data_IF_678690205460
#
_entry.id   IF_678690205460
#
_cell.length_a   1.000
_cell.length_b   1.000
_cell.length_c   1.000
_cell.angle_alpha   90.00
_cell.angle_beta   90.00
_cell.angle_gamma   90.00
#
_symmetry.space_group_name_H-M   'P 1'
#
loop_
_entity.id
_entity.type
_entity.pdbx_description
1 polymer ?
#
# COMPACT_ATOMS: atom_id res chain seq x y z
N UNK A 1 2.08 2.71 0.96
CA UNK A 1 2.90 3.93 2.11
C UNK A 1 2.01 4.20 2.49
N UNK A 2 0.57 4.91 2.67
CA UNK A 2 -0.48 5.50 3.29
C UNK A 2 -0.38 4.96 4.97
N UNK A 3 -0.28 3.74 4.79
CA UNK A 3 -0.10 3.02 6.53
C UNK A 3 1.01 3.75 6.89
N UNK A 4 2.17 3.74 6.29
CA UNK A 4 3.45 3.98 7.03
C UNK A 4 3.52 5.96 7.41
N UNK A 5 2.69 6.39 6.52
CA UNK A 5 2.09 7.72 7.17
C UNK A 5 1.29 7.32 8.74
N UNK A 6 0.21 7.01 8.36
CA UNK A 6 -0.80 6.21 9.53
C UNK A 6 -0.27 5.57 10.57
N UNK A 7 0.75 4.92 10.41
CA UNK A 7 1.27 4.28 12.22
C UNK A 7 2.06 5.30 12.85
N UNK A 8 2.15 6.69 12.47
CA UNK A 8 2.82 8.26 13.24
C UNK A 8 1.93 8.23 13.50
N UNK A 9 0.63 8.65 13.43
CA UNK A 9 -0.66 9.23 14.07
C UNK A 9 -0.74 9.02 15.47
N UNK A 10 -1.30 10.21 15.93
CA UNK A 10 -1.37 10.16 17.43
C UNK A 10 -2.44 9.23 17.89
N UNK A 11 -3.63 9.15 16.91
CA UNK A 11 -4.87 8.86 17.03
C UNK A 11 -5.53 8.10 15.60
N UNK A 12 -5.96 7.09 15.41
CA UNK A 12 -6.23 6.52 14.32
C UNK A 12 -7.21 7.33 13.51
N UNK A 13 -8.19 8.22 14.08
CA UNK A 13 -8.96 8.85 12.99
C UNK A 13 -8.33 10.26 12.28
N UNK A 14 -7.34 10.70 12.66
CA UNK A 14 -6.33 11.58 12.14
C UNK A 14 -5.91 11.31 10.20
N UNK A 15 -5.60 10.15 10.53
CA UNK A 15 -5.30 9.58 8.73
C UNK A 15 -6.62 9.53 7.90
N UNK A 16 -7.72 8.88 8.16
CA UNK A 16 -8.92 8.70 7.96
C UNK A 16 -9.47 10.03 7.34
N UNK A 17 -9.48 11.19 8.12
CA UNK A 17 -10.13 12.02 7.51
C UNK A 17 -9.64 13.07 6.56
N UNK A 18 -8.17 13.03 6.58
CA UNK A 18 -7.11 14.07 5.83
C UNK A 18 -7.50 12.97 4.61
N UNK A 19 -6.91 11.98 4.07
CA UNK A 19 -7.20 11.26 2.88
C UNK A 19 -8.22 11.32 2.20
N UNK A 20 -9.70 11.18 3.52
CA UNK A 20 -10.65 11.58 2.93
C UNK A 20 -11.30 12.79 2.31
N UNK A 21 -10.94 13.56 2.57
CA UNK A 21 -11.15 14.38 2.05
C UNK A 21 -9.66 15.25 0.88
N UNK A 22 -8.60 15.37 1.04
CA UNK A 22 -6.98 15.56 0.56
C UNK A 22 -7.35 14.79 -1.20
N UNK A 23 -7.77 13.61 -1.01
CA UNK A 23 -7.45 12.71 -2.15
C UNK A 23 -8.58 12.96 -3.55
N UNK A 24 -10.16 13.10 -3.09
CA UNK A 24 -10.80 13.66 -3.92
C UNK A 24 -10.77 15.15 -3.96
N UNK A 25 -10.77 15.88 -3.18
CA UNK A 25 -10.21 17.25 -3.77
C UNK A 25 -9.17 17.84 -4.31
N UNK A 26 -8.01 16.91 -4.02
CA UNK A 26 -6.65 17.62 -5.22
C UNK A 26 -6.78 16.92 -6.36
N UNK A 27 -7.65 15.76 -6.01
CA UNK A 27 -7.51 14.67 -7.57
C UNK A 27 -8.14 15.40 -8.70
N UNK A 28 -9.14 15.94 -8.38
CA UNK A 28 -10.39 16.96 -9.11
C UNK A 28 -10.07 18.16 -9.30
N UNK A 29 -9.19 19.20 -8.75
CA UNK A 29 -8.28 20.26 -8.98
C UNK A 29 -7.44 19.93 -9.92
N UNK A 30 -6.42 18.89 -9.47
CA UNK A 30 -5.18 18.79 -10.34
C UNK A 30 -5.86 17.99 -12.05
N UNK A 31 -7.06 17.59 -12.28
CA UNK A 31 -7.64 16.94 -13.25
C UNK A 31 -8.15 17.92 -13.79
N UNK A 32 -8.74 18.63 -13.60
CA UNK A 32 -9.68 20.16 -13.67
C UNK A 32 -8.73 20.87 -14.56
N UNK A 33 -7.29 21.11 -14.28
CA UNK A 33 -6.32 21.98 -14.46
C UNK A 33 -5.97 21.89 -15.75
N UNK A 34 -5.63 20.14 -15.66
CA UNK A 34 -5.15 19.19 -16.83
C UNK A 34 -6.17 19.31 -17.92
N UNK A 35 -7.18 19.05 -17.59
CA UNK A 35 -8.43 19.14 -18.83
C UNK A 35 -8.11 20.26 -19.27
N UNK A 36 -8.11 21.46 -18.97
CA UNK A 36 -8.24 22.93 -19.51
C UNK A 36 -6.99 23.23 -20.26
N UNK A 37 -5.80 23.06 -19.64
CA UNK A 37 -4.72 22.92 -20.48
C UNK A 37 -4.20 22.12 -21.62
N UNK A 38 -5.02 20.99 -21.70
CA UNK A 38 -5.17 20.16 -23.20
C UNK A 38 -5.82 20.78 -23.91
N UNK A 39 -7.58 20.96 -23.02
CA UNK A 39 -8.00 21.33 -24.40
C UNK A 39 -7.45 22.72 -24.91
N UNK A 40 -6.72 23.52 -23.93
CA UNK A 40 -6.07 24.97 -24.56
C UNK A 40 -5.48 24.86 -25.42
N UNK A 41 -4.33 23.76 -25.20
CA UNK A 41 -3.38 23.30 -26.32
C UNK A 41 -4.03 22.92 -27.84
N UNK A 42 -5.30 22.74 -27.70
CA UNK A 42 -5.74 21.58 -28.85
C UNK A 42 -6.12 23.37 -29.72
N UNK A 43 -6.57 24.09 -28.59
CA UNK A 43 -7.36 25.49 -29.28
C UNK A 43 -5.77 26.32 -30.07
N UNK A 44 -4.77 25.80 -29.44
CA UNK A 44 -3.32 27.13 -29.95
C UNK A 44 -2.87 26.20 -31.14
N UNK A 45 -2.27 24.74 -30.86
CA UNK A 45 -1.43 24.40 -31.20
C UNK A 45 -2.26 23.60 -32.81
N UNK A 46 -3.80 23.31 -32.13
CA UNK A 46 -3.84 22.08 -33.04
C UNK A 46 -4.80 20.72 -33.05
N UNK A 47 -3.40 20.56 -31.40
CA UNK A 47 -3.47 19.37 -31.12
C UNK A 47 -3.47 19.47 -29.76
N UNK A 48 -4.58 18.21 -29.09
CA UNK A 48 -4.49 17.98 -27.44
C UNK A 48 -2.90 17.99 -27.22
N UNK A 49 -2.32 17.82 -26.68
CA UNK A 49 -1.04 17.67 -25.41
C UNK A 49 -0.97 17.26 -24.29
N UNK A 50 -1.22 16.14 -24.05
CA UNK A 50 -1.27 15.56 -22.89
C UNK A 50 -0.14 15.85 -21.61
N UNK A 51 0.80 15.69 -21.91
CA UNK A 51 2.19 16.13 -21.15
C UNK A 51 2.50 17.64 -21.61
N UNK A 52 2.34 18.14 -19.58
CA UNK A 52 2.84 19.35 -19.22
C UNK A 52 3.95 19.76 -19.73
N UNK A 53 5.23 18.81 -19.76
CA UNK A 53 6.47 18.79 -20.01
C UNK A 53 6.73 19.23 -21.92
N UNK A 54 5.92 18.40 -22.59
CA UNK A 54 6.31 18.61 -24.03
C UNK A 54 5.32 19.83 -24.41
N UNK A 55 4.27 20.16 -23.83
CA UNK A 55 3.43 22.07 -24.23
C UNK A 55 4.75 22.86 -23.47
N UNK A 56 5.14 22.56 -22.23
CA UNK A 56 6.24 23.88 -22.14
C UNK A 56 7.27 23.74 -23.32
N UNK A 57 7.83 22.81 -23.87
CA UNK A 57 8.24 22.14 -24.79
C UNK A 57 8.47 23.36 -26.12
N UNK A 58 7.16 23.41 -26.56
CA UNK A 58 5.95 23.55 -27.12
C UNK A 58 5.89 25.64 -27.65
N UNK A 59 6.45 26.08 -25.85
CA UNK A 59 6.45 27.87 -25.72
C UNK A 59 7.83 27.83 -26.12
N UNK A 60 8.56 27.25 -26.29
CA UNK A 60 10.17 27.60 -26.52
C UNK A 60 10.39 27.51 -28.13
N UNK A 61 9.16 27.55 -28.87
CA UNK A 61 9.40 26.98 -30.66
C UNK A 61 9.53 28.41 -30.93
N UNK A 62 9.93 28.93 -32.09
CA UNK A 62 10.10 29.92 -33.09
C UNK A 62 10.17 31.26 -32.11
N UNK A 63 11.63 31.23 -31.83
CA UNK A 63 12.70 32.44 -31.15
C UNK A 63 11.89 33.09 -30.02
N UNK A 64 11.79 32.21 -28.85
CA UNK A 64 10.69 32.83 -27.80
C UNK A 64 11.28 34.47 -26.84
N UNK A 65 10.48 34.85 -26.58
CA UNK A 65 10.98 35.76 -25.62
C UNK A 65 11.70 35.18 -24.27
N UNK A 66 12.30 36.81 -24.19
CA UNK A 66 13.58 36.64 -22.60
C UNK A 66 12.38 36.23 -21.32
N UNK A 67 11.24 36.74 -21.41
CA UNK A 67 9.96 36.49 -20.58
C UNK A 67 9.31 34.89 -20.41
N UNK A 68 9.18 34.60 -21.62
CA UNK A 68 8.83 33.24 -21.82
C UNK A 68 10.09 32.33 -21.81
N UNK A 69 10.98 32.27 -21.89
CA UNK A 69 11.61 31.35 -21.46
C UNK A 69 12.20 31.03 -19.86
N UNK A 70 12.03 32.38 -19.21
CA UNK A 70 12.09 32.71 -17.80
C UNK A 70 11.32 32.05 -17.24
N UNK A 71 9.97 32.28 -17.66
CA UNK A 71 8.60 31.28 -16.82
C UNK A 71 8.32 30.16 -17.19
N UNK A 72 8.90 29.13 -18.17
CA UNK A 72 9.35 27.89 -18.84
C UNK A 72 10.11 27.46 -17.84
N UNK A 73 11.21 28.12 -17.39
CA UNK A 73 12.35 27.52 -16.54
C UNK A 73 11.83 27.28 -15.03
N UNK A 74 11.05 28.41 -15.12
CA UNK A 74 10.21 28.69 -13.32
C UNK A 74 9.71 27.53 -12.96
N UNK A 75 8.51 27.41 -14.04
CA UNK A 75 7.59 26.14 -13.73
C UNK A 75 7.71 24.76 -14.26
N UNK A 76 9.14 24.45 -15.22
CA UNK A 76 10.01 23.49 -14.93
C UNK A 76 10.84 22.93 -13.62
N UNK A 77 10.86 23.81 -13.22
CA UNK A 77 11.97 23.79 -11.89
C UNK A 77 11.13 23.54 -10.77
N UNK A 78 9.59 23.93 -11.01
CA UNK A 78 8.55 23.64 -9.84
C UNK A 78 8.08 22.57 -10.19
N UNK A 79 7.47 21.70 -11.57
CA UNK A 79 7.43 20.57 -11.40
C UNK A 79 8.61 19.89 -11.09
N UNK A 80 10.22 20.06 -11.30
CA UNK A 80 11.32 18.78 -10.82
C UNK A 80 10.83 18.72 -9.14
N UNK A 81 10.94 19.93 -8.89
CA UNK A 81 11.05 20.06 -7.07
C UNK A 81 9.78 19.07 -6.92
N UNK A 82 8.47 19.39 -7.62
CA UNK A 82 7.32 18.05 -7.37
C UNK A 82 7.46 17.08 -7.40
N UNK A 83 8.33 16.47 -8.18
CA UNK A 83 8.22 14.97 -8.61
C UNK A 83 9.26 15.09 -7.64
N UNK A 84 10.33 15.37 -7.32
CA UNK A 84 11.65 14.99 -6.00
C UNK A 84 10.30 14.43 -4.94
N UNK A 85 9.80 15.37 -4.60
CA UNK A 85 9.14 15.45 -3.33
C UNK A 85 8.04 14.29 -3.62
N UNK A 86 7.80 14.70 -4.31
CA UNK A 86 6.31 12.87 -4.29
C UNK A 86 7.21 11.29 -4.56
N UNK A 87 8.40 11.74 -4.80
CA UNK A 87 9.04 10.46 -5.13
C UNK A 87 9.14 10.12 -3.52
N UNK A 88 9.76 11.25 -2.76
CA UNK A 88 10.09 11.06 -1.66
C UNK A 88 9.10 10.40 -0.63
N UNK A 89 8.36 10.95 -0.69
CA UNK A 89 7.22 10.73 0.03
C UNK A 89 6.45 9.55 -0.25
N UNK A 90 6.30 9.96 -2.12
CA UNK A 90 5.21 7.95 -1.94
C UNK A 90 5.86 6.98 -1.98
N UNK A 91 7.36 6.84 -2.27
CA UNK A 91 7.58 5.43 -2.89
C UNK A 91 8.79 5.11 -2.03
N UNK A 92 9.83 6.05 -1.82
CA UNK A 92 10.86 5.71 -1.27
C UNK A 92 10.77 5.66 0.11
N UNK A 93 10.09 6.28 1.03
CA UNK A 93 9.74 6.20 2.60
C UNK A 93 9.08 4.42 2.63
N UNK A 94 8.41 4.05 2.10
CA UNK A 94 7.24 3.21 2.02
C UNK A 94 8.48 1.86 1.38
N UNK A 95 9.53 2.02 0.85
CA UNK A 95 10.09 0.77 0.43
C UNK A 95 11.20 1.00 0.93
N UNK A 96 11.86 1.91 2.10
CA UNK A 96 12.59 2.21 3.05
C UNK A 96 12.08 1.12 4.21
N UNK A 97 10.82 1.50 4.66
CA UNK A 97 10.40 0.86 5.94
C UNK A 97 10.32 -0.87 5.14
N UNK A 98 9.80 -0.90 4.10
CA UNK A 98 9.91 -2.73 3.86
C UNK A 98 10.90 -3.32 3.77
N UNK A 99 12.15 -2.76 3.13
CA UNK A 99 13.20 -3.00 3.34
C UNK A 99 13.87 -3.29 4.67
N UNK A 100 13.74 -1.93 5.56
CA UNK A 100 14.16 -2.17 6.78
C UNK A 100 13.76 -3.47 8.03
N UNK A 101 12.17 -3.81 7.11
CA UNK A 101 11.83 -4.69 7.50
C UNK A 101 11.79 -6.19 7.68
N UNK A 102 12.62 -6.43 6.39
CA UNK A 102 12.67 -7.39 5.26
C UNK A 102 14.61 -7.85 6.16
N UNK A 103 15.28 -6.73 6.31
CA UNK A 103 16.52 -6.58 6.64
C UNK A 103 17.03 -5.98 7.75
N UNK A 104 16.32 -6.24 8.86
CA UNK A 104 16.62 -5.02 10.17
C UNK A 104 17.73 -4.61 10.59
N UNK A 105 18.94 -5.67 10.46
CA UNK A 105 20.27 -5.75 10.90
C UNK A 105 21.59 -5.06 9.71
N UNK A 106 20.91 -4.29 8.61
CA UNK A 106 21.50 -4.30 7.54
C UNK A 106 20.68 -2.93 7.08
N UNK A 107 19.74 -2.52 7.11
CA UNK A 107 19.45 -1.80 6.20
C UNK A 107 18.07 -0.92 7.16
N UNK A 108 18.87 0.45 7.31
CA UNK A 108 17.48 1.71 7.76
C UNK A 108 16.70 2.20 6.70
N UNK A 109 15.91 3.37 6.98
CA UNK A 109 14.48 3.47 6.24
C UNK A 109 15.36 4.55 4.95
N UNK A 110 16.61 5.08 5.79
CA UNK A 110 17.50 5.88 4.50
C UNK A 110 18.20 4.84 3.52
N UNK A 111 18.73 4.32 3.98
CA UNK A 111 19.28 3.30 3.23
C UNK A 111 18.60 2.50 2.05
N UNK A 112 17.44 1.95 2.70
CA UNK A 112 16.54 1.47 1.76
C UNK A 112 16.17 2.15 0.88
N UNK A 113 15.64 3.85 1.30
CA UNK A 113 15.38 4.73 -0.25
C UNK A 113 16.56 4.87 -0.92
N UNK A 114 17.61 4.89 -0.98
CA UNK A 114 18.59 4.82 -1.52
C UNK A 114 18.89 3.51 -2.92
N UNK A 115 18.33 2.68 -2.49
CA UNK A 115 18.36 1.24 -3.23
C UNK A 115 17.23 1.08 -3.60
N UNK A 116 16.02 1.80 -3.15
CA UNK A 116 15.10 1.78 -4.14
C UNK A 116 15.21 2.54 -5.19
N UNK A 117 16.07 4.12 -5.69
CA UNK A 117 16.14 4.68 -6.15
C UNK A 117 17.19 4.55 -7.37
N UNK A 118 18.18 3.81 -7.24
CA UNK A 118 19.26 3.11 -7.75
C UNK A 118 18.21 1.84 -8.93
N UNK A 119 17.45 1.23 -7.88
CA UNK A 119 16.80 -0.15 -8.54
C UNK A 119 15.53 0.61 -9.50
N UNK A 120 14.93 1.80 -9.03
CA UNK A 120 14.28 2.22 -10.25
C UNK A 120 14.94 2.87 -11.08
N UNK A 121 15.94 3.81 -10.84
CA UNK A 121 17.09 4.15 -12.65
C UNK A 121 17.32 2.84 -13.35
N UNK A 122 17.87 1.58 -12.40
CA UNK A 122 18.08 0.46 -13.55
C UNK A 122 16.89 -0.18 -14.08
N UNK A 123 15.61 -0.22 -13.93
CA UNK A 123 14.28 -0.15 -14.42
C UNK A 123 14.36 0.51 -15.96
N UNK A 124 14.77 1.59 -16.02
CA UNK A 124 14.71 2.03 -17.19
C UNK A 124 13.40 2.68 -17.59
N UNK A 125 12.86 3.26 -16.40
CA UNK A 125 11.57 3.95 -16.54
C UNK A 125 11.15 4.34 -18.07
N UNK A 126 11.89 5.37 -18.48
CA UNK A 126 11.66 6.01 -19.86
C UNK A 126 11.19 4.93 -20.83
N UNK A 127 11.83 3.67 -20.71
CA UNK A 127 11.07 2.44 -21.78
C UNK A 127 9.50 2.87 -21.77
N UNK A 128 8.87 2.99 -20.25
CA UNK A 128 7.70 2.58 -20.32
C UNK A 128 7.03 3.83 -20.49
N UNK A 129 7.22 4.88 -20.48
CA UNK A 129 6.86 6.31 -21.16
C UNK A 129 7.16 6.61 -22.34
N UNK A 130 7.52 5.36 -23.37
CA UNK A 130 7.82 5.39 -24.77
C UNK A 130 6.37 5.71 -25.64
N UNK A 131 5.32 5.54 -24.79
CA UNK A 131 3.51 5.01 -25.69
C UNK A 131 2.81 5.21 -24.19
N UNK A 132 1.99 5.82 -24.62
CA UNK A 132 0.58 5.90 -23.16
C UNK A 132 -0.07 4.58 -23.00
N UNK A 133 0.30 3.54 -24.19
CA UNK A 133 -0.66 2.43 -24.47
C UNK A 133 -0.06 1.67 -23.46
N UNK A 134 1.08 1.58 -23.15
CA UNK A 134 2.20 0.32 -22.71
C UNK A 134 2.45 0.84 -21.24
N UNK A 135 2.22 2.72 -20.97
CA UNK A 135 1.90 2.66 -20.00
C UNK A 135 0.93 2.38 -19.03
N UNK A 136 -0.78 2.22 -19.77
CA UNK A 136 -1.94 2.23 -19.56
C UNK A 136 -1.69 0.82 -18.43
N UNK A 137 -1.67 -0.02 -19.80
CA UNK A 137 -1.39 -1.15 -19.86
C UNK A 137 -0.50 -2.04 -18.33
N UNK A 138 0.35 -1.04 -18.33
CA UNK A 138 1.84 -1.35 -16.86
C UNK A 138 0.71 -0.99 -15.55
N UNK A 139 -0.17 0.03 -15.73
CA UNK A 139 -1.01 0.65 -14.53
C UNK A 139 -1.77 -0.69 -14.33
N UNK A 140 -2.98 -1.45 -15.25
CA UNK A 140 -3.80 -2.20 -15.44
C UNK A 140 -3.10 -3.20 -14.77
N UNK A 141 -1.75 -4.33 -15.04
CA UNK A 141 -1.19 -4.94 -14.42
C UNK A 141 -0.99 -4.99 -13.14
N UNK A 142 -0.45 -3.45 -12.75
CA UNK A 142 -0.75 -3.69 -11.38
C UNK A 142 -1.15 -3.86 -10.41
N UNK A 143 -2.46 -3.18 -10.40
CA UNK A 143 -3.68 -3.31 -10.33
C UNK A 143 -4.31 -4.94 -10.12
N UNK A 144 -3.94 -5.85 -10.55
CA UNK A 144 -4.85 -7.03 -10.54
C UNK A 144 -3.81 -7.72 -9.22
N UNK A 145 -2.29 -7.32 -9.04
CA UNK A 145 -1.32 -8.19 -8.16
C UNK A 145 -2.20 -7.47 -6.75
N UNK A 146 -2.34 -5.67 -6.66
CA UNK A 146 -2.83 -5.19 -5.61
C UNK A 146 -3.62 -5.38 -4.96
N UNK A 147 -4.54 -5.47 -6.20
CA UNK A 147 -6.21 -5.99 -5.33
C UNK A 147 -6.16 -6.93 -4.95
N UNK A 148 -5.79 -8.27 -5.44
CA UNK A 148 -5.88 -9.36 -4.72
C UNK A 148 -5.10 -9.70 -3.24
N UNK A 149 -3.76 -8.86 -3.20
CA UNK A 149 -3.76 -8.68 -1.79
C UNK A 149 -4.20 -8.06 -0.71
N UNK A 150 -5.07 -6.72 -1.37
CA UNK A 150 -6.26 -6.23 -0.44
C UNK A 150 -7.16 -7.21 -0.23
N UNK A 151 -7.70 -7.95 -1.16
CA UNK A 151 -8.56 -8.97 -0.61
C UNK A 151 -8.45 -9.98 0.38
N UNK A 152 -7.62 -10.12 0.46
CA UNK A 152 -7.25 -11.16 1.64
C UNK A 152 -6.36 -10.89 2.66
N UNK A 153 -5.90 -9.64 2.87
CA UNK A 153 -5.89 -8.59 4.01
C UNK A 153 -7.06 -8.31 4.33
N UNK A 154 -7.71 -7.92 3.56
CA UNK A 154 -9.10 -7.14 4.31
C UNK A 154 -9.80 -8.17 5.00
N UNK A 155 -10.03 -9.78 4.41
CA UNK A 155 -10.44 -10.76 4.71
C UNK A 155 -9.93 -11.07 5.98
N UNK A 156 -8.58 -11.59 6.20
CA UNK A 156 -7.87 -11.58 7.41
C UNK A 156 -8.04 -11.35 8.52
N UNK A 157 -8.44 -10.13 8.34
CA UNK A 157 -8.00 -8.69 9.55
C UNK A 157 -9.67 -8.50 9.98
N UNK A 158 -10.77 -8.21 9.08
CA UNK A 158 -12.36 -8.23 9.76
C UNK A 158 -13.14 -9.65 9.69
N UNK A 159 -12.88 -10.42 8.80
CA UNK A 159 -13.41 -11.74 9.14
C UNK A 159 -12.69 -12.79 9.33
N UNK A 160 -11.55 -13.18 9.36
CA UNK A 160 -11.10 -14.24 10.46
C UNK A 160 -10.93 -13.79 11.71
N UNK A 161 -9.80 -13.01 11.83
CA UNK A 161 -9.07 -12.21 13.19
C UNK A 161 -10.18 -11.45 13.68
N UNK A 162 -11.20 -10.46 13.01
CA UNK A 162 -11.99 -9.64 13.60
C UNK A 162 -11.43 -8.58 14.33
N UNK A 163 -10.35 -8.38 14.14
CA UNK A 163 -9.62 -7.22 14.32
C UNK A 163 -8.79 -7.20 15.76
N UNK A 164 -8.71 -8.69 16.29
CA UNK A 164 -7.75 -9.36 17.50
C UNK A 164 -6.39 -9.84 16.22
N UNK A 165 -5.18 -9.29 16.93
CA UNK A 165 -3.95 -9.29 16.22
C UNK A 165 -2.72 -8.76 17.44
N UNK A 166 -1.72 -10.02 17.27
CA UNK A 166 -0.73 -9.92 18.61
C UNK A 166 0.89 -9.32 17.71
N UNK A 167 1.07 -7.77 18.06
CA UNK A 167 1.96 -7.15 17.58
C UNK A 167 3.56 -7.78 17.77
N UNK A 168 3.35 -8.48 18.93
CA UNK A 168 4.48 -9.15 19.69
C UNK A 168 5.02 -10.72 18.72
N UNK A 169 3.86 -10.75 18.49
CA UNK A 169 4.28 -12.07 17.38
C UNK A 169 4.99 -12.09 15.84
N UNK A 170 4.49 -10.62 15.63
CA UNK A 170 5.04 -10.17 14.48
C UNK A 170 6.74 -10.05 14.66
N UNK A 171 7.13 -9.85 15.40
CA UNK A 171 8.57 -9.83 15.50
C UNK A 171 9.86 -10.56 16.00
N UNK A 172 8.55 -12.18 16.31
CA UNK A 172 9.30 -12.76 17.14
C UNK A 172 8.89 -14.53 16.18
N UNK A 173 10.06 -15.34 15.75
CA UNK A 173 10.20 -16.57 14.96
C UNK A 173 10.17 -17.77 15.70
N UNK A 174 8.84 -17.72 17.05
CA UNK A 174 8.82 -18.51 17.85
C UNK A 174 7.86 -19.77 17.10
N UNK A 175 8.07 -21.24 17.51
CA UNK A 175 7.47 -22.00 17.00
C UNK A 175 5.90 -22.29 16.90
N UNK A 176 5.49 -21.53 18.11
CA UNK A 176 3.96 -21.00 18.84
C UNK A 176 3.68 -19.92 18.49
N UNK A 177 4.37 -19.01 17.68
CA UNK A 177 3.61 -17.67 16.82
C UNK A 177 2.21 -17.73 16.42
N UNK A 178 1.66 -16.62 16.64
CA UNK A 178 -0.06 -16.87 15.76
C UNK A 178 0.55 -17.09 14.11
N UNK A 179 1.48 -16.12 14.27
CA UNK A 179 1.78 -16.34 12.38
C UNK A 179 2.71 -16.87 12.05
N UNK A 180 2.99 -18.12 12.43
CA UNK A 180 4.22 -18.90 11.58
C UNK A 180 3.51 -19.95 11.20
N UNK A 181 2.44 -20.26 11.42
CA UNK A 181 1.69 -20.90 9.87
C UNK A 181 2.40 -22.34 9.32
N UNK A 182 3.00 -22.61 8.77
CA UNK A 182 3.56 -23.79 8.01
C UNK A 182 4.52 -23.54 7.38
N UNK A 183 6.01 -22.92 8.61
CA UNK A 183 7.17 -22.48 8.74
C UNK A 183 7.43 -21.33 8.22
N UNK A 184 6.78 -20.10 8.88
CA UNK A 184 6.67 -18.73 8.26
C UNK A 184 5.37 -18.29 6.92
N UNK A 185 4.73 -19.62 6.46
CA UNK A 185 3.85 -19.47 4.96
C UNK A 185 2.43 -19.55 5.25
N UNK A 186 1.45 -18.29 5.36
CA UNK A 186 0.26 -19.13 4.93
C UNK A 186 -0.29 -19.33 3.77
N UNK A 187 -0.28 -20.98 3.24
CA UNK A 187 -0.98 -21.28 2.08
C UNK A 187 -2.00 -20.98 1.87
N UNK A 188 -2.79 -20.82 2.63
CA UNK A 188 -4.36 -20.53 2.10
C UNK A 188 -4.10 -18.80 1.52
N UNK A 189 -3.41 -18.09 2.41
CA UNK A 189 -3.27 -16.80 1.74
C UNK A 189 -2.78 -16.89 0.60
N UNK A 190 -1.54 -17.35 0.02
CA UNK A 190 -0.84 -17.61 -1.41
C UNK A 190 -2.10 -18.46 -2.09
N UNK A 191 -2.94 -18.94 -1.94
CA UNK A 191 -3.48 -19.89 -2.76
C UNK A 191 -4.72 -18.31 -3.32
N UNK A 192 -5.22 -18.11 -2.30
CA UNK A 192 -6.07 -16.68 -2.68
C UNK A 192 -5.33 -16.00 -3.17
N UNK A 193 -4.53 -15.30 -2.73
CA UNK A 193 -3.65 -14.61 -3.66
C UNK A 193 -3.67 -14.73 -5.26
N UNK A 194 -3.24 -16.21 -5.38
CA UNK A 194 -3.23 -17.06 -6.94
C UNK A 194 -4.52 -16.66 -7.47
N UNK A 195 -5.44 -17.10 -6.69
CA UNK A 195 -6.73 -17.44 -7.43
C UNK A 195 -7.74 -16.01 -7.85
N UNK A 196 -7.18 -15.00 -7.01
CA UNK A 196 -7.47 -13.57 -7.10
C UNK A 196 -6.65 -12.92 -8.48
N UNK A 197 -5.44 -13.68 -8.76
CA UNK A 197 -4.80 -13.07 -10.18
C UNK A 197 -5.36 -13.92 -10.97
N UNK A 198 -4.79 -15.06 -11.09
CA UNK A 198 -6.44 -15.93 -11.82
C UNK A 198 -7.00 -15.43 -12.68
N UNK A 199 -8.18 -14.82 -12.25
CA UNK A 199 -9.44 -14.16 -12.87
C UNK A 199 -9.05 -13.65 -13.90
N UNK A 200 -8.00 -12.72 -14.06
CA UNK A 200 -7.70 -11.27 -14.50
C UNK A 200 -6.56 -11.80 -15.60
N UNK A 201 -5.94 -12.94 -15.59
CA UNK A 201 -5.15 -13.13 -16.27
C UNK A 201 -5.29 -13.53 -17.68
N UNK A 202 -6.27 -14.49 -17.80
CA UNK A 202 -7.13 -14.49 -19.24
C UNK A 202 -7.21 -12.94 -20.02
N UNK A 203 -8.20 -12.08 -19.42
CA UNK A 203 -8.00 -10.51 -19.63
C UNK A 203 -6.58 -9.60 -20.28
N UNK A 204 -5.64 -10.09 -18.90
CA UNK A 204 -4.77 -9.49 -18.79
C UNK A 204 -3.83 -9.85 -20.72
N UNK A 205 -3.61 -10.96 -20.48
CA UNK A 205 -3.21 -11.57 -22.19
C UNK A 205 -3.70 -11.21 -23.55
N UNK A 206 -5.11 -10.67 -23.28
CA UNK A 206 -6.03 -9.94 -24.53
C UNK A 206 -5.36 -8.55 -24.29
N UNK A 207 -4.62 -7.56 -23.45
CA UNK A 207 -4.48 -6.50 -22.94
C UNK A 207 -2.77 -6.50 -24.17
N UNK A 208 -2.60 -6.92 -23.85
CA UNK A 208 -1.24 -7.33 -24.47
C UNK A 208 -1.07 -8.08 -26.15
N UNK A 209 -2.24 -7.40 -26.19
CA UNK A 209 -2.41 -8.26 -28.00
C UNK A 209 -2.50 -9.70 -28.59
N UNK A 210 -3.03 -10.48 -27.62
CA UNK A 210 -4.00 -11.93 -28.12
C UNK A 210 -5.30 -11.56 -27.76
N UNK A 211 -5.40 -12.48 -29.16
CA UNK A 211 -7.24 -13.00 -29.31
C UNK A 211 -7.88 -13.54 -27.93
N UNK A 212 -8.60 -12.83 -26.72
CA UNK A 212 -9.17 -13.68 -26.06
C UNK A 212 -10.47 -13.25 -25.66
N UNK A 213 -11.75 -14.28 -25.42
CA UNK A 213 -12.62 -14.13 -25.34
C UNK A 213 -13.50 -12.69 -24.37
N UNK A 214 -14.16 -12.05 -24.90
CA UNK A 214 -14.99 -10.92 -24.72
C UNK A 214 -15.16 -10.92 -23.21
N UNK A 215 -15.76 -12.11 -22.59
CA UNK A 215 -16.01 -12.37 -21.11
C UNK A 215 -14.57 -12.24 -20.55
N UNK A 216 -13.48 -12.52 -20.90
CA UNK A 216 -12.09 -11.74 -20.38
C UNK A 216 -11.67 -10.49 -20.49
N UNK A 217 -11.84 -10.01 -21.23
CA UNK A 217 -11.49 -8.39 -21.48
C UNK A 217 -12.77 -7.49 -20.61
N UNK A 218 -13.91 -7.93 -20.44
CA UNK A 218 -14.97 -7.33 -19.72
C UNK A 218 -14.32 -7.40 -18.16
N UNK A 219 -14.08 -8.91 -17.81
CA UNK A 219 -13.68 -9.45 -16.46
C UNK A 219 -12.26 -8.56 -16.08
N UNK A 220 -11.05 -8.34 -17.18
CA UNK A 220 -10.31 -7.26 -16.76
C UNK A 220 -10.57 -5.68 -16.58
N UNK A 221 -11.41 -5.43 -17.32
CA UNK A 221 -11.74 -4.08 -17.41
C UNK A 221 -12.48 -3.60 -15.84
N UNK A 222 -12.72 -5.24 -15.11
CA UNK A 222 -13.33 -4.81 -13.61
C UNK A 222 -12.29 -5.18 -13.00
N UNK A 223 -11.09 -5.38 -13.19
CA UNK A 223 -9.77 -6.73 -12.33
C UNK A 223 -9.86 -6.25 -11.21
N UNK A 224 -9.80 -4.95 -10.80
CA UNK A 224 -9.61 -4.65 -9.13
C UNK A 224 -11.29 -5.37 -8.41
N UNK A 225 -11.85 -5.11 -8.71
CA UNK A 225 -13.26 -5.91 -7.95
C UNK A 225 -13.37 -7.49 -8.43
N UNK A 226 -12.86 -8.04 -8.94
CA UNK A 226 -12.38 -8.91 -9.38
C UNK A 226 -12.04 -9.75 -9.31
N UNK A 227 -10.64 -9.02 -8.40
CA UNK A 227 -9.52 -9.65 -7.91
C UNK A 227 -9.28 -9.23 -6.30
N UNK A 228 -10.24 -8.60 -5.83
CA UNK A 228 -10.15 -8.65 -4.86
C UNK A 228 -11.26 -9.33 -3.87
N UNK A 229 -12.36 -9.57 -4.67
CA UNK A 229 -13.63 -10.17 -4.53
C UNK A 229 -12.93 -11.80 -4.66
N UNK A 230 -12.27 -12.46 -5.40
CA UNK A 230 -11.99 -13.39 -5.40
C UNK A 230 -11.35 -13.91 -4.58
N UNK A 231 -10.02 -13.52 -3.96
CA UNK A 231 -9.11 -13.69 -3.35
C UNK A 231 -10.13 -13.51 -1.97
N UNK A 232 -10.43 -12.59 -1.55
CA UNK A 232 -11.45 -12.70 -0.45
C UNK A 232 -12.31 -13.53 0.31
N UNK A 233 -12.79 -14.15 -1.54
CA UNK A 233 -13.97 -15.61 -0.83
C UNK A 233 -13.51 -16.27 -0.66
N UNK A 234 -11.90 -16.83 -1.84
CA UNK A 234 -11.21 -18.04 -1.20
C UNK A 234 -10.38 -17.92 -0.33
N UNK A 235 -10.22 -17.02 0.44
CA UNK A 235 -9.62 -17.22 1.88
C UNK A 235 -10.16 -17.42 2.68
N UNK A 236 -11.70 -16.67 2.48
CA UNK A 236 -12.48 -17.15 3.88
C UNK A 236 -13.28 -18.48 3.59
N UNK A 237 -13.32 -19.26 2.53
CA UNK A 237 -13.37 -20.27 2.44
C UNK A 237 -12.56 -21.43 2.59
N UNK A 238 -10.85 -20.89 2.43
CA UNK A 238 -10.36 -21.90 2.82
C UNK A 238 -10.46 -22.15 4.30
N UNK A 239 -10.06 -21.07 5.33
CA UNK A 239 -10.58 -20.85 6.43
C UNK A 239 -11.42 -21.63 7.15
N UNK A 240 -13.00 -21.56 6.53
CA UNK A 240 -13.78 -22.23 6.70
C UNK A 240 -13.73 -24.06 6.62
N UNK A 241 -12.72 -24.67 5.71
CA UNK A 241 -12.27 -25.96 5.64
C UNK A 241 -11.37 -26.14 6.64
N UNK A 242 -10.48 -25.51 6.32
CA UNK A 242 -9.16 -25.92 7.26
C UNK A 242 -8.78 -24.00 8.10
N UNK A 243 -9.48 -24.50 9.41
CA UNK A 243 -9.83 -23.15 10.27
C UNK A 243 -8.58 -22.91 10.82
N UNK A 244 -7.73 -21.51 11.05
CA UNK A 244 -6.96 -21.44 11.67
C UNK A 244 -6.77 -21.16 13.52
N UNK A 245 -6.02 -21.06 13.74
CA UNK A 245 -5.74 -21.41 15.51
C UNK A 245 -6.39 -19.99 15.81
N UNK A 246 -6.06 -19.29 15.59
CA UNK A 246 -6.40 -17.54 16.00
C UNK A 246 -7.54 -16.84 15.12
N UNK A 247 -8.20 -17.75 14.81
CA UNK A 247 -9.77 -17.47 14.43
C UNK A 247 -10.86 -16.98 15.84
N UNK A 248 -11.31 -15.78 15.24
CA UNK A 248 -11.84 -14.94 16.86
C UNK A 248 -13.69 -15.08 15.78
N UNK A 249 -14.62 -15.10 17.18
CA UNK A 249 -15.70 -15.36 17.17
C UNK A 249 -16.78 -14.06 17.11
N UNK A 250 -15.96 -13.05 17.97
CA UNK A 250 -16.35 -11.15 17.87
C UNK A 250 -15.54 -10.17 17.62
N UNK A 251 -15.99 -9.38 17.22
CA UNK A 251 -15.07 -8.26 16.60
C UNK A 251 -14.90 -7.23 17.66
N UNK A 252 -13.26 -7.18 17.48
CA UNK A 252 -13.12 -6.60 18.92
C UNK A 252 -11.47 -6.38 18.71
N UNK A 253 -11.06 -4.73 18.22
CA UNK A 253 -9.79 -4.45 18.02
C UNK A 253 -8.86 -4.49 19.59
N UNK A 254 -8.21 -5.77 19.33
CA UNK A 254 -7.31 -5.52 20.46
C UNK A 254 -5.86 -6.08 20.42
N UNK A 255 -5.07 -5.85 20.70
CA UNK A 255 -3.39 -6.28 20.71
C UNK A 255 -3.27 -6.97 22.06
N UNK A 256 -3.76 -8.71 21.45
CA UNK A 256 -3.38 -9.89 22.11
C UNK A 256 -2.06 -10.16 22.64
N UNK A 257 -1.15 -9.32 22.49
CA UNK A 257 0.09 -9.88 23.15
C UNK A 257 0.36 -9.53 24.84
N UNK A 258 -0.64 -9.18 25.51
CA UNK A 258 -0.76 -8.70 26.64
C UNK A 258 -1.05 -10.13 27.64
N UNK A 259 -1.84 -10.61 27.15
CA UNK A 259 -2.08 -12.09 27.79
C UNK A 259 -1.27 -13.03 28.18
N UNK A 260 -0.44 -12.92 27.45
CA UNK A 260 0.74 -14.06 27.83
C UNK A 260 1.39 -13.65 29.03
N UNK A 261 1.74 -12.64 29.83
CA UNK A 261 1.98 -12.21 30.63
C UNK A 261 1.66 -12.92 32.15
N UNK A 262 0.32 -13.29 32.22
CA UNK A 262 -0.44 -13.78 33.45
C UNK A 262 -0.22 -15.58 33.47
N UNK A 263 0.11 -16.03 31.94
CA UNK A 263 0.13 -17.35 32.12
C UNK A 263 1.06 -17.95 32.18
N UNK A 264 2.74 -16.98 32.41
CA UNK A 264 4.04 -17.17 32.42
C UNK A 264 4.16 -17.24 34.22
N UNK A 265 3.25 -16.49 34.98
CA UNK A 265 3.27 -16.21 36.26
C UNK A 265 2.62 -17.40 37.46
N UNK A 266 1.79 -18.31 36.59
CA UNK A 266 1.49 -19.33 37.29
C UNK A 266 2.02 -20.57 36.81
N UNK A 267 3.24 -20.91 37.70
CA UNK A 267 3.62 -21.96 37.96
C UNK A 267 4.58 -22.22 39.48
N UNK A 268 4.45 -21.56 40.81
CA UNK A 268 5.10 -21.69 41.69
C UNK A 268 3.80 -22.55 42.91
N UNK A 269 3.91 -23.74 43.42
CA UNK A 269 3.05 -24.16 44.65
C UNK A 269 3.82 -23.33 45.68
N UNK A 270 3.25 -23.14 46.55
CA UNK A 270 2.71 -22.41 47.97
C UNK A 270 4.52 -22.55 48.69
N UNK A 271 4.27 -20.81 48.81
CA UNK A 271 4.66 -20.69 50.23
C UNK A 271 4.13 -19.59 50.89
N UNK A 272 3.15 -19.64 51.87
CA UNK A 272 2.39 -18.33 52.07
C UNK A 272 2.58 -17.67 52.80
N UNK A 273 1.99 -16.33 52.86
CA UNK A 273 2.02 -15.14 54.20
C UNK A 273 0.69 -14.00 53.73
N UNK A 274 -0.11 -14.26 54.41
CA UNK A 274 -1.17 -13.18 54.12
C UNK A 274 -0.12 -11.32 54.37
N UNK A 275 -1.61 -10.72 52.98
CA UNK A 275 -2.15 -9.23 53.54
C UNK A 275 -2.33 -8.82 52.31
N UNK A 276 -3.45 -8.14 52.36
CA UNK A 276 -3.99 -6.99 52.09
C UNK A 276 -4.70 -6.88 50.19
N UNK A 277 -5.83 -7.79 50.33
CA UNK A 277 -6.48 -6.25 49.31
C UNK A 277 -6.43 -4.77 49.60
N UNK A 278 -6.05 -4.14 48.54
CA UNK A 278 -6.66 -2.92 48.83
C UNK A 278 -6.36 -2.31 46.78
N UNK A 279 -7.23 -1.74 46.78
CA UNK A 279 -7.54 -1.59 44.72
C UNK A 279 -6.24 -0.32 44.69
N UNK A 280 -6.48 -0.42 43.17
CA UNK A 280 -5.98 0.84 42.42
C UNK A 280 -6.71 0.09 40.92
N UNK A 281 -7.96 1.26 40.93
CA UNK A 281 -8.23 0.95 39.49
C UNK A 281 -7.67 2.61 39.02
N UNK A 282 -6.39 2.10 38.22
CA UNK A 282 -6.20 3.57 37.21
C UNK A 282 -6.30 2.42 35.59
N UNK A 283 -7.30 3.12 34.98
CA UNK A 283 -6.99 2.65 33.51
C UNK A 283 -5.31 3.87 32.91
N UNK A 284 -4.58 3.59 33.02
CA UNK A 284 -3.60 4.32 32.46
C UNK A 284 -3.12 3.65 30.86
N UNK A 285 -3.50 4.69 29.92
CA UNK A 285 -3.40 4.42 28.53
C UNK A 285 -1.64 5.14 28.57
N UNK A 286 -0.46 4.13 27.97
CA UNK A 286 0.99 4.06 27.94
C UNK A 286 0.92 4.64 26.79
N UNK A 287 1.68 5.67 26.30
CA UNK A 287 2.05 5.68 24.98
C UNK A 287 3.16 4.92 24.51
N UNK A 288 3.30 4.34 23.56
CA UNK A 288 4.08 3.58 22.42
C UNK A 288 5.13 4.49 22.51
N UNK A 289 6.21 4.82 23.17
CA UNK A 289 7.48 5.34 22.62
C UNK A 289 8.20 4.61 22.31
N UNK A 290 8.01 4.72 20.87
CA UNK A 290 9.46 4.31 19.78
C UNK A 290 10.50 4.97 20.05
N UNK A 291 11.19 3.86 20.75
CA UNK A 291 12.95 4.37 20.78
C UNK A 291 13.49 4.77 19.65
N UNK A 292 13.71 6.03 18.97
CA UNK A 292 14.64 6.46 17.71
C UNK A 292 16.01 6.04 18.19
N UNK A 293 16.36 5.40 16.88
CA UNK A 293 17.85 5.16 16.62
C UNK A 293 17.60 5.05 15.01
#
# INVERSE_FOLDING_TARGET
NAPDFGSRARRPSDAVMSQMLSIPIVFALVSFIGIIVSSSSQAIYGEAIWSPMDLLGRFLDGSPTHATRFGVWFIAAAFALATVGTNISANSISAGCDLTALFPRFINIRRGGYIAAVVGLCMCPWNLLKSSNNFTTYLSAYTIFLSAIAGVMITDYYVIHKGHYRVKDLYHTDNDGWYKYSRGFNIRAYAAYVAGILINVVGFAGATGRDVPLAATRIYSMSFFTGISVSAVVYWALNLLFPTHDASRTFKEVDESADLRDSLYVDHPDVGSDEKLEKETDIGVREVSICST
#
